data_IF_965555523862
#
_entry.id   IF_965555523862
#
_cell.length_a   1.000
_cell.length_b   1.000
_cell.length_c   1.000
_cell.angle_alpha   90.00
_cell.angle_beta   90.00
_cell.angle_gamma   90.00
#
_symmetry.space_group_name_H-M   'P 1'
#
loop_
_entity.id
_entity.type
_entity.pdbx_description
1 polymer ?
#
# COMPACT_ATOMS: atom_id res chain seq x y z
N UNK A 1 14.95 8.18 -7.29
CA UNK A 1 13.50 8.03 -6.59
C UNK A 1 13.45 9.42 -5.04
N UNK A 2 12.41 9.90 -4.95
CA UNK A 2 12.55 10.44 -4.32
C UNK A 2 12.86 10.20 -2.66
N UNK A 3 13.48 11.03 -1.76
CA UNK A 3 14.11 10.78 -0.74
C UNK A 3 12.25 10.81 0.25
N UNK A 4 12.09 9.85 1.22
CA UNK A 4 11.25 9.78 1.65
C UNK A 4 11.49 10.12 3.12
N UNK A 5 10.49 10.85 4.00
CA UNK A 5 10.67 11.13 5.75
C UNK A 5 9.88 9.62 6.34
N UNK A 6 10.14 8.72 5.95
CA UNK A 6 9.46 7.66 6.38
C UNK A 6 10.52 6.61 6.93
N UNK A 7 10.47 5.60 8.34
CA UNK A 7 11.35 4.92 8.45
C UNK A 7 11.92 4.43 7.39
N UNK A 8 13.00 3.83 8.16
CA UNK A 8 14.16 2.34 6.62
C UNK A 8 13.56 1.26 6.88
N UNK A 9 13.51 1.20 5.25
CA UNK A 9 12.47 0.05 4.67
C UNK A 9 12.97 -0.14 3.55
N UNK A 10 13.54 -1.67 3.44
CA UNK A 10 14.29 -2.33 2.25
C UNK A 10 12.99 -3.27 1.73
N UNK A 11 12.64 -2.97 0.64
CA UNK A 11 11.76 -3.97 -0.03
C UNK A 11 12.11 -5.11 -0.83
N UNK A 12 11.46 -5.73 -1.13
CA UNK A 12 11.24 -6.91 -2.18
C UNK A 12 11.70 -6.59 -3.57
N UNK A 13 13.13 -6.76 -4.25
CA UNK A 13 12.53 -6.38 -5.40
C UNK A 13 13.62 -7.92 -6.76
N UNK A 14 12.85 -8.20 -7.27
CA UNK A 14 13.17 -8.63 -8.40
C UNK A 14 13.20 -8.09 -9.75
N UNK A 15 13.63 -8.75 -10.72
CA UNK A 15 14.08 -8.44 -12.05
C UNK A 15 12.87 -9.99 -12.73
N UNK A 16 12.04 -9.51 -13.25
CA UNK A 16 11.60 -10.92 -13.86
C UNK A 16 11.24 -9.96 -15.81
N UNK A 17 11.75 -11.12 -16.60
CA UNK A 17 11.33 -10.41 -17.70
C UNK A 17 12.29 -9.18 -18.60
N UNK A 18 13.02 -8.92 -17.80
CA UNK A 18 14.06 -7.28 -18.02
C UNK A 18 12.73 -6.33 -17.17
N UNK A 19 12.28 -6.21 -16.42
CA UNK A 19 11.42 -5.34 -15.68
C UNK A 19 11.84 -5.12 -13.83
N UNK A 20 11.99 -4.56 -13.58
CA UNK A 20 12.05 -4.24 -11.69
C UNK A 20 10.31 -4.64 -11.31
N UNK A 21 10.10 -5.19 -10.50
CA UNK A 21 9.17 -5.67 -9.52
C UNK A 21 9.38 -5.58 -8.15
N UNK A 22 8.36 -4.91 -7.38
CA UNK A 22 8.36 -4.84 -5.83
C UNK A 22 7.08 -5.99 -5.26
N UNK A 23 7.59 -6.74 -4.45
CA UNK A 23 6.25 -7.82 -3.43
C UNK A 23 5.63 -6.44 -2.74
N UNK A 24 4.34 -7.04 -3.09
CA UNK A 24 3.49 -6.17 -2.21
C UNK A 24 2.53 -7.50 -1.12
N UNK A 25 2.97 -7.27 0.27
CA UNK A 25 2.31 -7.91 1.24
C UNK A 25 1.45 -8.39 1.12
N UNK A 26 0.48 -6.88 0.68
CA UNK A 26 -1.14 -6.44 1.27
C UNK A 26 -1.90 -7.48 -0.45
N UNK A 27 -0.97 -7.54 -1.29
CA UNK A 27 -1.68 -8.29 -2.14
C UNK A 27 -1.15 -9.53 -2.58
N UNK A 28 -0.24 -9.81 -1.93
CA UNK A 28 0.69 -11.52 -2.07
C UNK A 28 1.11 -11.18 -2.90
N UNK A 29 1.80 -10.46 -4.04
CA UNK A 29 2.06 -10.75 -5.07
C UNK A 29 3.21 -9.88 -5.62
N UNK A 30 4.23 -9.61 -6.43
CA UNK A 30 4.89 -8.71 -7.39
C UNK A 30 4.17 -8.15 -7.96
N UNK A 31 4.43 -6.71 -7.95
CA UNK A 31 3.67 -5.64 -8.98
C UNK A 31 4.96 -4.88 -9.32
N UNK A 32 4.75 -4.26 -10.75
CA UNK A 32 5.33 -3.20 -11.34
C UNK A 32 6.04 -2.43 -10.34
N UNK A 33 7.22 -1.99 -10.30
CA UNK A 33 8.13 -1.06 -9.47
C UNK A 33 7.77 -0.16 -10.47
N UNK A 34 6.99 0.96 -10.10
CA UNK A 34 6.84 2.50 -10.60
C UNK A 34 6.90 3.13 -9.17
N UNK A 35 7.07 4.54 -9.65
CA UNK A 35 7.05 5.86 -8.30
C UNK A 35 6.13 5.69 -7.43
N UNK A 36 5.19 5.36 -7.87
CA UNK A 36 3.79 5.22 -7.06
C UNK A 36 3.65 4.19 -5.99
N UNK A 37 4.31 2.92 -6.71
CA UNK A 37 4.39 1.82 -5.90
C UNK A 37 5.83 1.53 -4.87
N UNK A 38 6.71 2.43 -5.34
CA UNK A 38 7.36 2.97 -4.61
C UNK A 38 6.74 3.19 -3.33
N UNK A 39 6.23 4.83 -3.65
CA UNK A 39 6.08 5.15 -1.84
C UNK A 39 4.62 4.20 -1.68
N UNK A 40 3.83 3.68 -2.10
CA UNK A 40 2.71 2.84 -1.58
C UNK A 40 3.67 2.20 -0.13
N UNK A 41 4.49 1.39 -1.43
CA UNK A 41 5.12 0.39 -0.47
C UNK A 41 5.81 0.43 1.02
N UNK A 42 6.73 2.00 1.27
CA UNK A 42 6.88 2.78 2.44
C UNK A 42 5.83 2.99 3.19
N UNK A 43 4.80 3.55 2.61
CA UNK A 43 3.44 3.82 3.17
C UNK A 43 2.57 2.79 4.00
N UNK A 44 2.82 1.61 3.43
CA UNK A 44 2.24 0.40 3.93
C UNK A 44 3.30 0.01 5.18
N UNK A 45 4.93 -0.23 5.10
CA UNK A 45 5.22 -0.36 6.05
C UNK A 45 5.41 0.44 6.87
N UNK A 46 4.97 1.81 6.81
CA UNK A 46 4.97 2.70 7.96
C UNK A 46 3.76 2.54 9.19
N UNK A 47 2.34 2.19 7.94
CA UNK A 47 1.46 1.97 8.80
C UNK A 47 1.47 0.48 9.48
N UNK A 48 1.80 -0.25 9.05
CA UNK A 48 2.21 -1.94 9.98
C UNK A 48 3.37 -1.57 11.34
N UNK A 49 4.42 -1.09 10.78
CA UNK A 49 5.29 -1.13 11.89
C UNK A 49 5.07 0.11 12.73
N UNK A 50 4.87 1.19 12.45
CA UNK A 50 4.89 2.46 13.37
C UNK A 50 3.50 2.83 14.10
N UNK A 51 2.75 2.45 13.29
CA UNK A 51 1.25 3.13 13.41
C UNK A 51 0.21 1.61 13.98
N UNK A 52 1.50 0.56 13.86
CA UNK A 52 0.51 -1.29 14.32
C UNK A 52 -0.39 -1.43 13.37
N UNK A 53 -0.72 -0.82 12.35
CA UNK A 53 -2.14 -1.45 11.85
C UNK A 53 -2.06 -2.62 11.40
N UNK A 54 -2.76 -3.66 11.54
CA UNK A 54 -2.83 -5.07 11.41
C UNK A 54 -2.34 -5.14 9.79
N UNK A 55 -1.92 -6.16 8.50
CA UNK A 55 -1.84 -6.09 7.39
C UNK A 55 -3.70 -6.47 6.97
N UNK A 56 -3.86 -7.39 7.86
CA UNK A 56 -5.40 -8.39 7.43
C UNK A 56 -6.16 -7.12 7.22
N UNK A 57 -6.15 -5.70 7.55
CA UNK A 57 -7.18 -4.50 7.39
C UNK A 57 -6.81 -3.61 6.57
N UNK A 58 -5.75 -3.48 5.63
CA UNK A 58 -4.74 -2.87 4.97
C UNK A 58 -5.70 -3.57 3.32
N UNK A 59 -6.16 -2.60 2.22
CA UNK A 59 -5.91 -3.09 1.09
C UNK A 59 -5.75 -2.02 0.00
N UNK A 60 -5.09 -2.12 -0.84
CA UNK A 60 -4.34 -1.55 -1.92
C UNK A 60 -5.64 -1.71 -3.25
N UNK A 61 -5.14 -0.45 -3.28
CA UNK A 61 -6.52 -0.37 -5.19
C UNK A 61 -7.89 -1.06 -5.27
N UNK A 62 -8.20 -0.45 -4.10
CA UNK A 62 -9.94 -0.93 -4.24
C UNK A 62 -10.56 0.31 -4.54
N UNK A 63 -11.77 -0.11 -4.75
CA UNK A 63 -12.65 0.69 -4.55
C UNK A 63 -14.10 1.13 -3.86
N UNK A 64 -14.06 2.06 -3.00
CA UNK A 64 -15.10 2.25 -1.90
C UNK A 64 -16.03 3.06 -2.65
N UNK A 65 -17.26 3.02 -1.83
CA UNK A 65 -18.19 3.92 -1.66
C UNK A 65 -18.34 5.07 -0.41
N UNK A 66 -18.45 6.61 -1.07
CA UNK A 66 -17.89 7.43 -0.04
C UNK A 66 -19.18 8.50 -0.25
N UNK A 67 -20.58 8.64 0.62
CA UNK A 67 -21.82 9.50 -0.24
C UNK A 67 -22.22 9.03 -1.07
N UNK A 68 -22.30 8.03 -1.65
CA UNK A 68 -22.69 7.87 -2.68
C UNK A 68 -21.95 7.81 -3.90
N UNK A 69 -20.74 7.87 -3.76
CA UNK A 69 -20.31 8.02 -4.82
C UNK A 69 -18.97 7.28 -5.03
N UNK A 70 -18.89 6.03 -5.69
CA UNK A 70 -17.64 4.96 -5.62
C UNK A 70 -16.61 5.90 -6.55
N UNK A 71 -15.61 5.84 -5.33
CA UNK A 71 -14.17 5.91 -5.63
C UNK A 71 -13.19 4.90 -5.81
N UNK A 72 -11.82 5.03 -6.30
CA UNK A 72 -10.54 4.17 -6.52
C UNK A 72 -9.35 4.84 -5.26
N UNK A 73 -9.32 4.01 -4.51
CA UNK A 73 -8.30 4.49 -3.25
C UNK A 73 -7.15 3.76 -3.39
N UNK A 74 -5.67 4.71 -3.36
CA UNK A 74 -4.30 3.78 -3.90
C UNK A 74 -4.22 2.74 -2.07
N UNK A 75 -4.72 2.95 -1.15
CA UNK A 75 -4.47 2.00 0.12
C UNK A 75 -5.62 2.84 1.21
N UNK A 76 -6.42 1.48 1.27
CA UNK A 76 -7.00 1.78 2.53
C UNK A 76 -6.79 1.30 3.59
N UNK A 77 -7.29 1.62 4.82
CA UNK A 77 -6.89 0.75 6.22
C UNK A 77 -8.12 0.84 6.42
N UNK A 78 -8.94 -0.34 7.18
CA UNK A 78 -10.08 -0.34 7.68
C UNK A 78 -9.83 -1.17 9.38
N UNK A 79 -10.83 -0.64 9.82
CA UNK A 79 -11.24 -0.74 11.39
C UNK A 79 -11.20 -2.29 11.92
N UNK A 80 -11.34 -2.51 12.92
CA UNK A 80 -12.02 -3.66 12.87
C UNK A 80 -13.67 -4.39 12.93
N UNK A 81 -14.70 -2.94 12.63
CA UNK A 81 -15.66 -3.60 12.11
C UNK A 81 -15.55 -3.05 10.27
N UNK A 82 -14.53 -3.27 9.63
CA UNK A 82 -14.89 -3.13 8.13
C UNK A 82 -14.83 -1.86 8.08
N UNK A 83 -14.88 -0.74 8.22
CA UNK A 83 -15.36 0.30 8.14
C UNK A 83 -14.09 1.67 7.62
N UNK A 84 -13.63 1.99 6.44
CA UNK A 84 -12.88 2.29 6.30
C UNK A 84 -12.16 3.63 6.95
N UNK A 85 -11.17 3.68 8.21
CA UNK A 85 -10.71 4.62 8.79
C UNK A 85 -9.09 5.57 7.78
N UNK A 86 -8.95 4.89 7.65
CA UNK A 86 -7.39 6.17 6.81
C UNK A 86 -7.84 5.22 5.21
N UNK A 87 -7.34 6.58 4.52
CA UNK A 87 -8.05 6.34 3.11
C UNK A 87 -6.63 7.45 2.50
N UNK A 88 -5.95 6.49 1.77
CA UNK A 88 -4.48 7.74 0.01
C UNK A 88 -5.19 7.39 -1.26
N UNK A 89 -5.31 8.42 -1.45
CA UNK A 89 -5.45 8.66 -2.65
C UNK A 89 -3.91 8.73 -3.66
#
# INVERSE_FOLDING_TARGET
MLALNLPGFTPKIIIKEGKRMIFDPIRKKYVALTPEEWVRQHFVNFLVTVKNVPKELLANEVQIKLNGTSKRCDTVAYNRFLAPFIIVE
#
